data_IF_977353298825
#
_entry.id   IF_977353298825
#
_cell.length_a   1.000
_cell.length_b   1.000
_cell.length_c   1.000
_cell.angle_alpha   90.00
_cell.angle_beta   90.00
_cell.angle_gamma   90.00
#
_symmetry.space_group_name_H-M   'P 1'
#
loop_
_entity.id
_entity.type
_entity.pdbx_description
1 polymer ?
#
# COMPACT_ATOMS: atom_id res chain seq x y z
N UNK A 1 -5.29 20.48 17.22
CA UNK A 1 -3.31 20.58 17.15
C UNK A 1 -3.36 19.96 16.02
N UNK A 2 -3.22 21.07 14.95
CA UNK A 2 -2.98 20.01 13.50
C UNK A 2 -2.06 19.88 13.80
N UNK A 3 -1.50 18.68 13.43
CA UNK A 3 0.31 17.70 13.22
C UNK A 3 0.55 18.82 11.67
N UNK A 4 1.79 18.78 11.81
CA UNK A 4 1.82 19.02 10.58
C UNK A 4 3.07 17.75 10.28
N UNK A 5 1.98 17.17 8.83
CA UNK A 5 2.30 16.25 8.39
C UNK A 5 4.11 16.37 7.22
N UNK A 6 4.50 15.73 7.99
CA UNK A 6 6.06 15.90 7.04
C UNK A 6 5.95 15.26 5.66
N UNK A 7 5.78 15.92 4.93
CA UNK A 7 5.78 15.40 3.59
C UNK A 7 7.17 14.76 2.94
N UNK A 8 7.73 14.03 3.01
CA UNK A 8 8.50 13.05 2.40
C UNK A 8 7.94 12.75 1.07
N UNK A 9 9.05 13.48 0.05
CA UNK A 9 8.85 13.71 -0.83
C UNK A 9 8.36 12.28 -1.68
N UNK A 10 9.55 11.50 -1.59
CA UNK A 10 9.04 10.16 -2.08
C UNK A 10 7.91 8.84 -1.75
N UNK A 11 7.01 9.50 -0.97
CA UNK A 11 5.74 8.60 -0.47
C UNK A 11 4.83 9.33 -1.50
N UNK A 12 3.68 8.64 -1.41
CA UNK A 12 2.10 9.06 -2.10
C UNK A 12 1.31 9.87 -1.19
N UNK A 13 1.61 9.68 0.25
CA UNK A 13 0.74 10.20 1.15
C UNK A 13 -0.14 11.38 0.98
N UNK A 14 -0.27 12.46 0.70
CA UNK A 14 -0.63 14.05 0.66
C UNK A 14 -1.97 13.59 -0.49
N UNK A 15 -1.35 12.50 -1.36
CA UNK A 15 -2.04 12.21 -2.28
C UNK A 15 -3.09 11.36 -2.60
N UNK A 16 -2.93 10.74 -1.73
CA UNK A 16 -3.72 9.23 -1.60
C UNK A 16 -5.04 9.74 -0.20
N UNK A 17 -4.63 10.53 0.80
CA UNK A 17 -5.09 10.82 1.41
C UNK A 17 -6.57 11.99 1.05
N UNK A 18 -6.12 13.16 0.05
CA UNK A 18 -7.02 14.07 -0.64
C UNK A 18 -8.14 12.87 -1.94
N UNK A 19 -7.38 12.24 -2.29
CA UNK A 19 -8.27 11.11 -3.34
C UNK A 19 -9.56 11.27 -2.57
N UNK A 20 -9.68 10.38 -1.50
CA UNK A 20 -10.75 9.96 -0.40
C UNK A 20 -12.06 11.25 -0.25
N UNK A 21 -11.28 12.67 -0.25
CA UNK A 21 -12.31 13.33 0.02
C UNK A 21 -12.76 14.01 -1.20
N UNK A 22 -12.36 13.37 -2.40
CA UNK A 22 -13.39 13.82 -3.41
C UNK A 22 -14.50 13.34 -3.78
N UNK A 23 -14.71 11.77 -3.01
CA UNK A 23 -15.86 11.36 -3.31
C UNK A 23 -17.09 11.39 -2.46
N UNK A 24 -18.23 11.33 -3.72
CA UNK A 24 -19.29 11.34 -3.33
C UNK A 24 -19.85 10.70 -1.62
N UNK A 25 -21.08 10.61 -1.22
CA UNK A 25 -21.63 9.79 0.08
C UNK A 25 -21.52 7.93 -0.53
N UNK A 26 -22.05 8.67 -1.61
CA UNK A 26 -22.55 6.79 -2.64
C UNK A 26 -21.25 6.05 -2.96
N UNK A 27 -20.43 6.52 -3.63
CA UNK A 27 -18.92 6.79 -3.77
C UNK A 27 -18.00 5.99 -2.51
N UNK A 28 -18.48 6.60 -1.15
CA UNK A 28 -17.69 6.41 -0.11
C UNK A 28 -18.55 4.78 0.40
N UNK A 29 -19.49 5.10 0.48
CA UNK A 29 -20.46 4.05 0.98
C UNK A 29 -20.05 2.53 0.48
N UNK A 30 -19.80 2.71 -1.00
CA UNK A 30 -19.32 1.35 -2.47
C UNK A 30 -18.53 1.09 -1.65
N UNK A 31 -17.22 1.80 -1.35
CA UNK A 31 -15.92 1.65 -1.26
C UNK A 31 -15.78 0.93 0.74
N UNK A 32 -16.44 1.59 1.40
CA UNK A 32 -16.71 0.71 2.62
C UNK A 32 -17.17 -0.49 2.67
N UNK A 33 -18.18 -0.47 1.89
CA UNK A 33 -18.97 -2.16 1.75
C UNK A 33 -17.28 -3.11 0.79
N UNK A 34 -16.85 -2.69 -0.50
CA UNK A 34 -15.76 -3.79 -0.44
C UNK A 34 -14.68 -3.60 -0.37
N UNK A 35 -14.54 -3.37 1.04
CA UNK A 35 -13.13 -3.50 2.08
C UNK A 35 -13.15 -4.21 2.77
N UNK A 36 -11.71 -4.76 3.34
CA UNK A 36 -11.73 -5.76 4.52
C UNK A 36 -10.33 -5.17 5.31
N UNK A 37 -10.75 -4.85 6.26
CA UNK A 37 -9.35 -4.41 7.55
C UNK A 37 -9.21 -5.79 7.64
N UNK A 38 -7.55 -5.59 7.59
CA UNK A 38 -6.52 -6.95 7.69
C UNK A 38 -5.63 -6.27 9.21
N UNK A 39 -5.83 -7.51 9.85
CA UNK A 39 -4.26 -6.77 10.55
C UNK A 39 -2.99 -7.90 10.78
N UNK A 40 -1.71 -7.23 10.23
CA UNK A 40 -0.40 -8.03 10.34
C UNK A 40 0.57 -7.70 11.22
N UNK A 41 0.89 -8.95 12.29
CA UNK A 41 2.21 -9.16 13.14
C UNK A 41 3.47 -8.34 12.07
N UNK A 42 4.40 -7.69 13.20
CA UNK A 42 5.15 -7.86 12.28
C UNK A 42 6.37 -9.19 11.54
N UNK A 43 6.78 -9.28 10.36
CA UNK A 43 7.33 -10.12 9.84
C UNK A 43 6.50 -10.84 9.00
N UNK A 44 5.27 -10.51 9.00
CA UNK A 44 4.47 -11.41 7.56
C UNK A 44 4.13 -10.23 6.94
N UNK A 45 4.04 -11.67 5.79
CA UNK A 45 3.95 -11.25 4.12
C UNK A 45 2.82 -10.45 3.45
N UNK A 46 2.52 -8.87 3.08
CA UNK A 46 1.46 -8.78 2.76
C UNK A 46 1.07 -9.07 1.68
N UNK A 47 1.87 -8.98 0.53
CA UNK A 47 2.03 -10.09 -0.74
C UNK A 47 3.42 -10.38 -1.67
N UNK A 48 3.66 -10.70 -2.13
CA UNK A 48 4.85 -11.87 -2.93
C UNK A 48 4.67 -10.93 -4.45
N UNK A 49 6.45 -10.98 -4.69
CA UNK A 49 6.45 -10.67 -5.62
C UNK A 49 6.22 -11.84 -6.90
N UNK A 50 5.62 -11.57 -8.08
CA UNK A 50 5.04 -12.62 -8.78
C UNK A 50 3.54 -13.09 -8.79
N UNK A 51 3.08 -13.23 -7.71
CA UNK A 51 1.59 -13.54 -7.65
C UNK A 51 0.54 -12.58 -7.98
N UNK A 52 -0.50 -12.85 -7.80
CA UNK A 52 -2.08 -12.58 -8.98
C UNK A 52 -2.43 -11.01 -7.44
N UNK A 53 -2.47 -10.15 -8.24
CA UNK A 53 -2.50 -8.92 -7.54
C UNK A 53 -3.98 -8.54 -7.64
N UNK A 54 -4.73 -9.23 -6.89
CA UNK A 54 -6.43 -9.20 -6.45
C UNK A 54 -7.09 -7.95 -6.49
N UNK A 55 -6.16 -7.32 -5.42
CA UNK A 55 -5.96 -6.39 -4.45
C UNK A 55 -5.13 -4.95 -4.52
N UNK A 56 -5.97 -3.94 -4.05
CA UNK A 56 -4.82 -2.64 -3.31
C UNK A 56 -4.56 -2.24 -1.94
N UNK A 57 -4.19 -2.07 -1.73
CA UNK A 57 -3.97 -2.15 0.38
C UNK A 57 -3.81 -0.70 0.42
N UNK A 58 -4.31 -0.67 1.49
CA UNK A 58 -4.11 1.64 1.62
C UNK A 58 -3.54 0.79 3.41
N UNK A 59 -2.85 1.80 4.04
CA UNK A 59 -1.44 1.31 5.11
C UNK A 59 -2.54 2.19 6.57
N UNK A 60 -3.59 1.81 6.77
CA UNK A 60 -3.98 2.92 7.93
C UNK A 60 -3.32 2.84 9.52
N UNK A 61 -2.23 1.81 9.80
CA UNK A 61 -0.65 2.13 10.43
C UNK A 61 -0.12 1.31 10.43
N UNK A 62 1.33 1.83 10.97
CA UNK A 62 2.85 0.69 10.97
C UNK A 62 3.48 1.26 9.90
N UNK A 63 4.52 0.33 9.47
CA UNK A 63 5.82 0.50 8.65
C UNK A 63 5.54 -0.71 7.81
N UNK A 64 5.44 -0.38 6.42
CA UNK A 64 5.61 -1.75 5.32
C UNK A 64 7.30 -1.72 4.95
N UNK A 65 7.77 -2.67 4.17
CA UNK A 65 8.85 -2.61 3.71
C UNK A 65 8.70 -3.08 2.24
N UNK A 66 8.81 -2.71 1.24
CA UNK A 66 8.65 -3.00 0.13
C UNK A 66 10.24 -3.67 -0.46
N UNK A 67 10.47 -4.50 -1.26
CA UNK A 67 11.73 -5.05 -1.52
C UNK A 67 11.47 -6.21 -2.95
N UNK A 68 12.79 -6.55 -3.73
CA UNK A 68 12.41 -7.42 -4.74
C UNK A 68 13.02 -8.37 -4.32
N UNK A 69 12.58 -9.75 -4.68
CA UNK A 69 13.61 -11.02 -4.26
C UNK A 69 14.21 -10.88 -5.85
N UNK A 70 15.36 -11.56 -5.67
CA UNK A 70 16.68 -12.28 -6.83
C UNK A 70 17.34 -13.37 -6.22
N UNK A 71 17.86 -13.91 -7.36
CA UNK A 71 18.72 -14.87 -7.08
C UNK A 71 20.23 -14.09 -6.19
N UNK A 72 20.93 -13.23 -6.02
CA UNK A 72 21.21 -12.70 -5.35
C UNK A 72 21.74 -12.35 -3.87
N UNK A 73 19.64 -12.28 -3.52
CA UNK A 73 19.14 -11.98 -2.78
C UNK A 73 17.99 -11.00 -2.74
N UNK A 74 17.74 -10.31 -1.85
CA UNK A 74 16.84 -9.08 -1.38
C UNK A 74 16.88 -7.67 -1.51
N UNK A 75 16.68 -7.03 -2.47
CA UNK A 75 16.77 -5.45 -2.75
C UNK A 75 15.83 -4.79 -2.23
N UNK A 76 16.19 -3.87 -0.76
CA UNK A 76 15.39 -2.84 -0.30
C UNK A 76 14.80 -1.88 -1.23
N UNK A 77 13.16 -1.29 -1.61
CA UNK A 77 13.08 -0.21 -2.50
C UNK A 77 12.66 0.76 -1.75
N UNK A 78 11.67 0.59 -1.02
CA UNK A 78 10.96 1.44 0.04
C UNK A 78 11.06 1.14 1.23
N UNK A 79 10.56 1.68 2.43
CA UNK A 79 9.99 1.51 3.57
C UNK A 79 8.54 2.39 3.36
N UNK A 80 7.59 1.85 3.79
CA UNK A 80 6.44 2.99 3.62
C UNK A 80 5.70 3.10 4.56
N UNK A 81 4.76 4.19 5.36
CA UNK A 81 4.62 4.84 6.44
C UNK A 81 3.21 4.39 6.09
N UNK A 82 1.75 4.74 7.58
CA UNK A 82 0.72 5.38 7.17
C UNK A 82 0.72 6.32 5.87
N UNK A 83 -0.99 6.00 5.69
CA UNK A 83 -1.51 6.69 4.24
C UNK A 83 -0.91 6.51 3.18
N UNK A 84 -0.17 5.60 2.74
CA UNK A 84 0.25 5.32 1.68
C UNK A 84 -0.19 3.60 1.05
N UNK A 85 -0.48 3.85 -0.81
CA UNK A 85 -1.04 2.42 -0.74
C UNK A 85 -0.07 1.37 -1.62
N UNK A 86 -0.64 0.11 -1.35
CA UNK A 86 -0.17 -0.97 -1.93
C UNK A 86 -0.31 -1.17 -3.44
N UNK A 87 0.35 -2.29 -4.32
CA UNK A 87 -0.34 -2.89 -5.28
C UNK A 87 -1.06 -1.85 -6.71
N UNK A 88 -1.08 -0.75 -6.17
CA UNK A 88 -1.50 0.47 -7.26
C UNK A 88 -1.13 0.13 -8.61
N UNK A 89 0.57 0.09 -8.91
CA UNK A 89 1.07 -0.34 -10.29
C UNK A 89 0.82 -1.90 -10.96
N UNK A 90 -0.17 -2.53 -10.12
CA UNK A 90 -0.51 -3.58 -10.49
C UNK A 90 -1.98 -3.31 -11.22
N UNK A 91 -2.40 -2.42 -11.31
CA UNK A 91 -3.65 -1.87 -11.98
C UNK A 91 -3.33 -1.36 -13.48
N UNK A 92 -2.29 -0.60 -13.48
CA UNK A 92 -1.92 -0.45 -14.76
C UNK A 92 -1.24 -1.55 -15.97
N UNK A 93 -0.82 -2.99 -15.27
CA UNK A 93 -0.05 -3.56 -15.84
C UNK A 93 -1.24 -4.22 -16.46
N UNK A 94 -0.84 -4.88 -17.73
CA UNK A 94 -2.50 -6.22 -18.39
C UNK A 94 -1.90 -7.42 -17.69
N UNK A 95 -1.21 -7.34 -16.76
CA UNK A 95 -0.91 -8.74 -16.04
C UNK A 95 -1.71 -9.12 -14.66
N UNK A 96 -1.55 -8.07 -14.05
CA UNK A 96 -2.35 -8.10 -12.79
C UNK A 96 -1.68 -8.89 -11.49
N UNK A 97 -0.25 -8.66 -11.49
CA UNK A 97 0.60 -9.44 -11.02
C UNK A 97 1.47 -8.53 -9.57
N UNK A 98 1.68 -8.56 -8.46
CA UNK A 98 2.50 -7.94 -7.42
C UNK A 98 3.97 -7.75 -8.66
N UNK A 99 4.71 -6.60 -8.42
CA UNK A 99 5.90 -6.71 -9.38
C UNK A 99 6.88 -6.61 -8.37
N UNK A 100 6.73 -6.48 -6.54
CA UNK A 100 7.51 -6.60 -5.61
C UNK A 100 6.44 -7.00 -4.27
N UNK A 101 7.58 -7.92 -3.35
CA UNK A 101 7.23 -8.18 -2.18
C UNK A 101 6.90 -7.29 -1.03
N UNK A 102 5.51 -7.11 -0.02
CA UNK A 102 5.85 -6.40 0.61
C UNK A 102 5.30 -6.82 1.77
N UNK A 103 6.25 -6.40 3.62
CA UNK A 103 5.93 -7.75 4.39
C UNK A 103 6.27 -6.02 5.84
N UNK A 104 5.42 -6.39 6.78
CA UNK A 104 4.97 -5.46 7.75
C UNK A 104 6.34 -5.40 8.92
N UNK A 105 6.55 -4.42 8.55
CA UNK A 105 8.08 -3.97 9.39
C UNK A 105 7.72 -3.76 10.82
N UNK A 106 6.84 -3.08 10.98
CA UNK A 106 6.06 -2.66 12.41
C UNK A 106 5.00 -2.86 12.58
#
# INVERSE_FOLDING_TARGET
>A
MRREESTNSCTLNTAVENCFQTLTDDEMLLLENNLVVVNYKKGEILCKQGTLASHIMYICNGLVKIYMESEAGSLILKVLPAGNLIGLSALLDNNNIFRYSAYAYQ
#
